data_IF_312027163487
#
_entry.id   IF_312027163487
#
_cell.length_a   1.000
_cell.length_b   1.000
_cell.length_c   1.000
_cell.angle_alpha   90.00
_cell.angle_beta   90.00
_cell.angle_gamma   90.00
#
_symmetry.space_group_name_H-M   'P 1'
#
loop_
_entity.id
_entity.type
_entity.pdbx_description
1 polymer ?
#
# COMPACT_ATOMS: atom_id res chain seq x y z
N UNK A 1 27.25 10.51 -15.28
CA UNK A 1 26.42 11.03 -14.29
C UNK A 1 25.90 10.21 -13.29
N UNK A 2 25.93 9.84 -12.04
CA UNK A 2 25.50 9.16 -11.67
C UNK A 2 24.21 9.71 -10.88
N UNK A 3 22.69 9.51 -11.17
CA UNK A 3 21.70 9.63 -10.27
C UNK A 3 21.63 8.61 -9.19
N UNK A 4 21.68 9.53 -7.52
CA UNK A 4 21.35 9.38 -6.36
C UNK A 4 20.18 8.92 -5.90
N UNK A 5 20.63 7.31 -5.73
CA UNK A 5 19.35 6.44 -4.98
C UNK A 5 19.04 7.02 -3.92
N UNK A 6 17.26 7.65 -4.29
CA UNK A 6 16.39 7.73 -3.23
C UNK A 6 16.31 6.89 -1.72
N UNK A 7 17.11 7.51 -0.67
CA UNK A 7 16.45 6.32 0.13
C UNK A 7 15.40 6.54 1.26
N UNK A 8 14.62 5.15 1.10
CA UNK A 8 13.22 5.40 1.61
C UNK A 8 13.29 5.92 3.10
N UNK A 9 12.53 7.13 3.28
CA UNK A 9 12.68 7.46 5.08
C UNK A 9 11.93 6.56 5.34
N UNK A 10 12.09 6.40 6.95
CA UNK A 10 11.53 5.83 7.68
C UNK A 10 11.67 4.70 8.34
N UNK A 11 11.46 4.02 9.78
CA UNK A 11 11.76 3.32 10.22
C UNK A 11 10.61 1.54 9.90
N UNK A 12 11.40 0.39 9.98
CA UNK A 12 10.35 -0.38 9.88
C UNK A 12 9.29 -0.64 11.55
N UNK A 13 7.78 -1.08 10.42
CA UNK A 13 7.11 -0.81 12.07
C UNK A 13 7.67 -1.83 12.65
N UNK A 14 7.58 -1.51 14.05
CA UNK A 14 7.39 -2.89 15.50
C UNK A 14 6.34 -3.74 15.07
N UNK A 15 6.84 -5.19 15.13
CA UNK A 15 5.91 -6.03 14.47
C UNK A 15 5.27 -7.12 15.58
N UNK A 16 5.05 -5.49 16.65
CA UNK A 16 4.45 -6.29 17.68
C UNK A 16 3.01 -7.12 17.45
N UNK A 17 1.94 -6.22 17.20
CA UNK A 17 0.57 -6.82 16.03
C UNK A 17 0.55 -6.72 14.92
N UNK A 18 -0.14 -7.75 14.55
CA UNK A 18 -0.84 -7.51 12.76
C UNK A 18 -1.75 -6.53 12.80
N UNK A 19 -1.27 -5.56 12.37
CA UNK A 19 -2.02 -4.22 12.21
C UNK A 19 -3.85 -4.18 11.83
N UNK A 20 -4.62 -3.98 11.71
CA UNK A 20 -6.02 -3.75 11.51
C UNK A 20 -6.36 -3.47 9.93
N UNK A 21 -5.37 -2.00 10.08
CA UNK A 21 -5.11 -1.29 9.11
C UNK A 21 -4.22 -1.82 8.01
N UNK A 22 -4.29 -1.06 6.64
CA UNK A 22 -2.83 -1.29 6.12
C UNK A 22 -2.01 -0.96 6.82
N UNK A 23 -0.83 -1.95 6.46
CA UNK A 23 0.59 -1.99 6.87
C UNK A 23 1.20 -0.26 6.44
N UNK A 24 1.04 0.17 5.23
CA UNK A 24 1.57 0.72 4.59
C UNK A 24 0.87 2.28 4.68
N UNK A 25 0.67 2.42 5.16
CA UNK A 25 -0.24 3.97 5.02
C UNK A 25 0.00 4.90 6.09
N UNK A 26 1.50 4.40 7.12
CA UNK A 26 2.08 5.51 7.73
C UNK A 26 2.93 6.05 6.01
N UNK A 27 3.20 5.24 5.24
CA UNK A 27 4.54 5.84 3.99
C UNK A 27 3.85 5.65 2.36
N UNK A 28 3.02 5.07 2.58
CA UNK A 28 1.90 5.24 1.15
C UNK A 28 1.82 7.02 0.66
N UNK A 29 2.08 7.21 -0.60
CA UNK A 29 1.57 8.25 -1.07
C UNK A 29 0.31 8.70 -1.48
N UNK A 30 -0.26 7.72 -1.74
CA UNK A 30 -1.88 7.22 -2.15
C UNK A 30 -2.48 6.84 -0.83
N UNK A 31 -2.34 7.47 0.39
CA UNK A 31 -3.05 7.02 1.56
C UNK A 31 -4.28 7.82 1.28
N UNK A 32 -5.43 7.19 1.89
CA UNK A 32 -6.76 7.73 1.89
C UNK A 32 -7.61 7.02 3.17
N UNK A 33 -8.50 7.11 3.18
CA UNK A 33 -9.61 6.97 4.65
C UNK A 33 -9.24 5.51 4.84
N UNK A 34 -9.71 4.98 4.28
CA UNK A 34 -9.90 3.36 4.11
C UNK A 34 -9.04 2.52 4.66
N UNK A 35 -7.38 3.14 3.71
CA UNK A 35 -5.96 2.79 4.54
C UNK A 35 -5.54 2.72 5.85
N UNK A 36 -6.29 3.82 6.04
CA UNK A 36 -6.18 4.11 8.13
C UNK A 36 -7.06 3.00 8.95
N UNK A 37 -8.33 2.68 8.22
CA UNK A 37 -9.41 1.54 9.04
C UNK A 37 -9.29 0.69 8.36
N UNK A 38 -9.12 -0.02 7.39
CA UNK A 38 -8.90 -1.08 7.39
C UNK A 38 -7.95 -1.63 5.63
N UNK A 39 -7.60 -3.26 6.20
CA UNK A 39 -6.81 -4.17 5.78
C UNK A 39 -6.83 -4.59 4.15
N UNK A 40 -6.70 -3.73 3.16
CA UNK A 40 -7.18 -4.70 1.39
C UNK A 40 -7.06 -6.30 1.64
N UNK A 41 -7.83 -7.18 1.31
CA UNK A 41 -8.09 -8.53 0.84
C UNK A 41 -6.76 -8.45 -0.17
N UNK A 42 -6.03 -10.04 -0.60
CA UNK A 42 -5.49 -9.75 -1.86
C UNK A 42 -6.58 -10.08 -2.85
N UNK A 43 -5.93 -9.15 -3.48
CA UNK A 43 -7.03 -9.04 -5.16
C UNK A 43 -6.00 -9.50 -6.66
N UNK A 44 -6.50 -9.90 -7.56
CA UNK A 44 -5.98 -9.97 -8.94
C UNK A 44 -5.95 -8.29 -9.25
N UNK A 45 -4.65 -8.28 -10.13
CA UNK A 45 -4.10 -7.16 -10.45
C UNK A 45 -3.69 -7.36 -11.99
N UNK A 46 -3.24 -8.03 -12.47
CA UNK A 46 -2.81 -9.04 -14.00
C UNK A 46 -2.32 -10.63 -13.71
N UNK A 47 -2.11 -10.87 -14.73
CA UNK A 47 -2.30 -12.47 -15.02
C UNK A 47 -0.83 -12.60 -14.18
N UNK A 48 -1.18 -13.68 -13.29
CA UNK A 48 -0.52 -13.91 -11.61
C UNK A 48 0.18 -13.45 -11.33
N UNK A 49 -0.78 -12.01 -10.99
CA UNK A 49 -0.24 -10.96 -9.94
C UNK A 49 -1.27 -10.37 -8.89
N UNK A 50 -0.91 -10.45 -7.54
CA UNK A 50 -2.26 -10.15 -6.75
C UNK A 50 -1.45 -9.04 -5.73
N UNK A 51 -1.97 -8.02 -5.43
CA UNK A 51 -2.16 -6.75 -4.58
C UNK A 51 -3.03 -6.73 -3.08
N UNK A 52 -2.72 -6.36 -2.57
CA UNK A 52 -3.16 -6.25 -1.14
C UNK A 52 -2.99 -5.03 -0.85
N UNK A 53 -4.01 -4.09 -1.91
CA UNK A 53 -4.01 -2.77 -2.59
C UNK A 53 -5.24 -2.03 -2.60
N UNK A 54 -5.91 -0.90 -1.60
CA UNK A 54 -6.98 -0.27 -1.59
C UNK A 54 -7.21 0.81 -2.96
N UNK A 55 -5.73 0.94 -3.28
CA UNK A 55 -5.65 1.99 -4.66
C UNK A 55 -5.24 1.42 -5.71
N UNK A 56 -5.71 1.22 -6.82
CA UNK A 56 -5.70 0.99 -8.72
C UNK A 56 -4.29 1.84 -8.87
N UNK A 57 -3.30 1.46 -8.98
CA UNK A 57 -1.86 2.26 -9.45
C UNK A 57 -2.16 2.18 -11.24
N UNK A 58 -2.77 1.52 -11.93
CA UNK A 58 -3.06 1.55 -12.94
C UNK A 58 -4.17 2.50 -13.89
N UNK A 59 -5.28 2.67 -12.71
CA UNK A 59 -6.72 4.03 -13.18
C UNK A 59 -6.27 5.33 -11.97
N UNK A 60 -4.89 4.87 -11.22
CA UNK A 60 -4.61 5.98 -10.33
C UNK A 60 -6.07 6.54 -9.55
N UNK A 61 -6.65 5.40 -8.83
CA UNK A 61 -7.83 6.04 -8.45
C UNK A 61 -7.97 4.81 -7.05
N UNK A 62 -8.83 5.02 -6.12
CA UNK A 62 -9.17 3.81 -4.95
C UNK A 62 -10.10 3.01 -5.87
N UNK A 63 -9.87 1.64 -5.53
CA UNK A 63 -10.84 0.55 -6.05
C UNK A 63 -12.27 1.05 -5.36
N UNK A 64 -13.27 0.56 -5.78
CA UNK A 64 -14.25 0.24 -6.21
C UNK A 64 -15.23 -0.84 -6.30
N UNK A 65 -13.86 -1.92 -6.60
CA UNK A 65 -14.32 -3.37 -6.82
C UNK A 65 -14.21 -4.14 -5.82
N UNK A 66 -14.33 -3.60 -4.37
CA UNK A 66 -14.13 -4.59 -2.97
C UNK A 66 -15.59 -4.78 -2.41
#
# INVERSE_FOLDING_TARGET
GQERLKSVAGQPPQLIAFPTSCPFAPRCPHVFDRCRSERPPLMPVSKGHEAACWWDVTKQRARDDV
#
